data_IF_534299692479
#
_entry.id   IF_534299692479
#
_cell.length_a   1.000
_cell.length_b   1.000
_cell.length_c   1.000
_cell.angle_alpha   90.00
_cell.angle_beta   90.00
_cell.angle_gamma   90.00
#
_symmetry.space_group_name_H-M   'P 1'
#
loop_
_entity.id
_entity.type
_entity.pdbx_description
1 polymer ?
#
# COMPACT_ATOMS: atom_id res chain seq x y z
N UNK A 1 -9.43 3.85 26.85
CA UNK A 1 -9.50 3.85 26.73
C UNK A 1 -9.10 3.48 26.38
N UNK A 2 -9.12 3.64 26.18
CA UNK A 2 -9.29 3.77 26.18
C UNK A 2 -8.28 3.01 25.31
N UNK A 3 -8.55 3.55 25.32
CA UNK A 3 -7.94 3.08 24.97
C UNK A 3 -7.76 2.76 24.68
N UNK A 4 -7.55 2.53 24.82
CA UNK A 4 -7.56 2.11 24.75
C UNK A 4 -7.14 1.96 24.02
N UNK A 5 -7.05 1.64 24.59
CA UNK A 5 -6.96 0.86 24.26
C UNK A 5 -6.63 0.96 23.71
N UNK A 6 -6.52 0.50 24.06
CA UNK A 6 -6.10 0.79 23.77
C UNK A 6 -6.46 0.35 23.20
N UNK A 7 -5.88 -0.11 23.06
CA UNK A 7 -6.07 -0.75 22.79
C UNK A 7 -5.69 -2.04 22.24
N UNK A 8 -5.47 -2.19 22.16
CA UNK A 8 -5.55 -2.21 21.60
C UNK A 8 -5.97 -3.31 20.84
N UNK A 9 -5.75 -3.35 20.28
CA UNK A 9 -6.20 -4.30 19.70
C UNK A 9 -5.26 -5.29 19.68
N UNK A 10 -5.25 -5.20 19.48
CA UNK A 10 -4.69 -6.27 18.74
C UNK A 10 -4.67 -6.93 17.95
N UNK A 11 -4.62 -7.17 17.25
CA UNK A 11 -5.07 -8.11 16.40
C UNK A 11 -5.03 -7.45 15.40
N UNK A 12 -5.28 -7.84 15.13
CA UNK A 12 -5.45 -7.47 14.17
C UNK A 12 -5.63 -6.55 13.86
N UNK A 13 -5.34 -6.26 14.28
CA UNK A 13 -5.52 -5.50 13.57
C UNK A 13 -4.40 -5.00 13.93
N UNK A 14 -3.80 -5.00 14.06
CA UNK A 14 -3.23 -3.92 14.12
C UNK A 14 -2.87 -3.89 13.79
N UNK A 15 -2.99 -3.72 13.71
CA UNK A 15 -2.40 -2.49 13.04
C UNK A 15 -3.12 -2.53 12.18
N UNK A 16 -2.96 -3.00 12.09
CA UNK A 16 -3.38 -2.48 11.46
C UNK A 16 -4.08 -1.45 11.39
N UNK A 17 -4.22 -1.61 11.20
CA UNK A 17 -4.99 -0.47 10.78
C UNK A 17 -4.72 0.30 11.52
N UNK A 18 -4.83 0.68 12.44
CA UNK A 18 -5.08 1.81 12.63
C UNK A 18 -4.47 2.39 12.25
N UNK A 19 -3.38 2.19 11.70
CA UNK A 19 -2.47 3.42 11.34
C UNK A 19 -2.90 4.42 10.53
N UNK A 20 -4.19 4.02 10.63
CA UNK A 20 -5.07 5.38 9.87
C UNK A 20 -4.90 6.15 10.66
N UNK A 21 -5.15 6.19 11.84
CA UNK A 21 -5.32 6.93 13.05
C UNK A 21 -4.32 7.46 13.77
N UNK A 22 -2.83 6.98 12.95
CA UNK A 22 -1.63 7.29 13.39
C UNK A 22 -0.80 8.33 12.60
N UNK A 23 -0.32 9.74 13.90
CA UNK A 23 0.52 10.15 12.64
C UNK A 23 1.65 10.28 12.16
N UNK A 24 2.24 9.94 10.99
CA UNK A 24 3.38 9.55 10.49
C UNK A 24 4.50 10.32 11.08
N UNK A 25 5.66 9.66 11.22
CA UNK A 25 6.97 10.65 11.65
C UNK A 25 7.14 11.84 10.95
N UNK A 26 7.85 12.65 11.17
CA UNK A 26 8.14 13.92 10.56
C UNK A 26 9.20 12.68 9.80
N UNK A 27 9.43 13.77 8.60
CA UNK A 27 10.30 13.94 7.70
C UNK A 27 10.49 12.33 7.36
N UNK A 28 9.35 11.77 6.99
CA UNK A 28 9.03 10.39 5.83
C UNK A 28 8.00 10.80 4.72
N UNK A 29 8.05 9.89 4.23
CA UNK A 29 7.20 9.99 2.55
C UNK A 29 6.13 9.34 3.21
N UNK A 30 4.80 9.97 3.17
CA UNK A 30 3.44 8.97 3.27
C UNK A 30 2.65 9.04 1.79
N UNK A 31 1.48 7.90 1.90
CA UNK A 31 0.29 8.31 1.56
C UNK A 31 -0.29 9.24 1.65
N UNK A 32 -0.65 10.58 0.83
CA UNK A 32 -1.62 11.22 1.20
C UNK A 32 -3.25 10.62 1.23
N UNK A 33 -4.49 11.19 1.70
CA UNK A 33 -5.39 10.64 1.82
C UNK A 33 -6.05 9.92 0.46
N UNK A 34 -5.57 10.85 -0.55
CA UNK A 34 -6.65 10.12 -1.96
C UNK A 34 -5.82 9.00 -2.17
N UNK A 35 -4.22 8.98 -2.15
CA UNK A 35 -3.63 7.79 -2.42
C UNK A 35 -3.95 6.62 -1.56
N UNK A 36 -4.28 6.64 -0.01
CA UNK A 36 -3.99 5.62 0.00
C UNK A 36 -5.99 5.23 0.08
N UNK A 37 -6.69 6.12 -0.66
CA UNK A 37 -8.02 5.60 -0.55
C UNK A 37 -7.86 4.56 -1.33
N UNK A 38 -7.23 5.18 -2.70
CA UNK A 38 -7.04 4.73 -4.50
C UNK A 38 -6.81 3.05 -3.78
N UNK A 39 -5.31 2.82 -3.04
CA UNK A 39 -4.99 1.72 -2.73
C UNK A 39 -5.80 0.69 -1.97
N UNK A 40 -6.51 1.30 -0.64
CA UNK A 40 -7.20 0.53 0.16
C UNK A 40 -8.97 0.05 -1.02
N UNK A 41 -9.04 0.78 -1.86
CA UNK A 41 -10.08 0.16 -2.57
C UNK A 41 -9.86 -0.92 -3.43
N UNK A 42 -8.68 -0.97 -4.10
CA UNK A 42 -7.96 -2.07 -5.12
C UNK A 42 -8.08 -3.43 -3.96
N UNK A 43 -7.51 -2.86 -2.58
CA UNK A 43 -6.73 -3.79 -1.59
C UNK A 43 -8.52 -4.50 -1.58
N UNK A 44 -9.42 -3.93 -0.97
CA UNK A 44 -10.61 -4.25 -0.65
C UNK A 44 -11.59 -5.09 -1.61
N UNK A 45 -11.56 -4.72 -2.85
CA UNK A 45 -11.51 -5.72 -4.06
C UNK A 45 -11.08 -7.05 -4.45
N UNK A 46 -9.39 -7.11 -3.95
CA UNK A 46 -8.49 -8.15 -4.25
C UNK A 46 -8.87 -9.19 -2.78
N UNK A 47 -9.54 -8.54 -1.74
CA UNK A 47 -9.13 -9.42 -0.70
C UNK A 47 -10.91 -10.22 -1.30
N UNK A 48 -11.90 -9.20 -1.78
CA UNK A 48 -12.98 -10.03 -1.69
C UNK A 48 -13.07 -11.35 -2.98
N UNK A 49 -11.97 -10.92 -3.72
CA UNK A 49 -12.06 -11.96 -4.95
C UNK A 49 -10.79 -12.99 -4.39
N UNK A 50 -10.76 -13.22 -3.09
CA UNK A 50 -9.69 -14.25 -2.34
C UNK A 50 -8.13 -14.20 -2.77
N UNK A 51 -7.77 -12.87 -3.62
CA UNK A 51 -6.47 -12.38 -3.65
C UNK A 51 -5.61 -11.97 -2.91
N UNK A 52 -6.07 -11.38 -1.66
CA UNK A 52 -5.15 -10.63 -0.92
C UNK A 52 -5.39 -11.18 0.50
N UNK A 53 -4.76 -11.08 1.40
CA UNK A 53 -5.12 -11.57 2.85
C UNK A 53 -4.75 -10.46 3.88
N UNK A 54 -3.63 -9.43 3.43
CA UNK A 54 -2.91 -8.87 4.78
C UNK A 54 -2.24 -7.88 3.70
N UNK A 55 -2.06 -6.76 4.80
CA UNK A 55 -1.08 -5.72 3.92
C UNK A 55 -0.21 -4.82 4.73
N UNK A 56 0.59 -4.24 4.50
CA UNK A 56 1.92 -3.80 5.59
C UNK A 56 1.98 -2.44 5.15
N UNK A 57 2.13 -0.99 5.79
CA UNK A 57 2.47 0.27 5.49
C UNK A 57 3.73 0.86 5.99
N UNK A 58 4.78 0.87 5.28
CA UNK A 58 6.02 1.80 5.76
C UNK A 58 6.27 3.12 5.42
N UNK A 59 6.71 3.75 6.21
CA UNK A 59 6.80 5.48 5.77
C UNK A 59 8.27 5.57 6.02
N UNK A 60 8.90 5.58 4.87
CA UNK A 60 10.52 5.73 5.10
C UNK A 60 10.90 7.20 5.12
N UNK A 61 12.48 7.17 4.80
CA UNK A 61 12.86 8.47 4.72
C UNK A 61 12.63 9.23 3.53
N UNK A 62 12.73 8.38 2.12
CA UNK A 62 12.70 8.36 0.75
C UNK A 62 11.59 7.80 0.10
N UNK A 63 10.81 6.80 0.82
CA UNK A 63 9.74 6.23 0.03
C UNK A 63 8.34 5.83 1.01
N UNK A 64 7.31 5.92 0.92
CA UNK A 64 6.05 4.87 1.51
C UNK A 64 6.08 3.82 0.81
N UNK A 65 5.86 2.32 1.14
CA UNK A 65 5.23 1.56 0.58
C UNK A 65 4.26 0.60 1.03
N UNK A 66 3.21 0.42 0.28
CA UNK A 66 2.33 -0.46 0.87
C UNK A 66 2.26 -2.21 0.02
N UNK A 67 2.51 -2.99 1.31
CA UNK A 67 3.01 -3.71 0.88
C UNK A 67 1.52 -4.88 0.62
N UNK A 68 1.21 -6.00 -0.26
CA UNK A 68 0.31 -6.78 -0.14
C UNK A 68 0.55 -8.39 -0.24
N UNK A 69 0.00 -9.32 0.70
CA UNK A 69 0.23 -10.48 1.19
C UNK A 69 -0.90 -11.31 0.80
N UNK A 70 -0.99 -12.53 0.33
CA UNK A 70 -1.48 -13.55 0.28
C UNK A 70 -1.56 -14.25 1.19
N UNK A 71 -0.53 -14.49 2.29
CA UNK A 71 -0.46 -15.25 3.52
C UNK A 71 0.07 -14.51 4.60
N UNK A 72 0.16 -14.05 5.85
CA UNK A 72 0.79 -13.00 6.56
C UNK A 72 2.33 -13.61 6.72
N UNK A 73 2.33 -14.99 6.79
CA UNK A 73 4.08 -14.91 6.74
C UNK A 73 4.70 -15.06 5.57
N UNK A 74 4.38 -14.76 4.22
CA UNK A 74 4.76 -15.06 2.80
C UNK A 74 5.56 -13.32 2.44
N UNK A 75 6.89 -13.58 1.66
CA UNK A 75 7.11 -12.21 1.14
C UNK A 75 6.08 -11.27 0.75
N UNK A 76 6.34 -10.41 0.57
CA UNK A 76 4.86 -9.36 -0.58
C UNK A 76 4.28 -10.16 -1.74
N UNK A 77 3.40 -10.05 -2.39
CA UNK A 77 3.14 -10.52 -3.89
C UNK A 77 3.21 -9.38 -4.51
N UNK A 78 3.78 -8.33 -3.81
CA UNK A 78 3.33 -7.03 -4.77
C UNK A 78 3.63 -5.77 -3.24
N UNK A 79 4.35 -4.57 -4.12
CA UNK A 79 4.69 -3.92 -3.04
C UNK A 79 4.03 -2.50 -3.98
N UNK A 80 3.13 -1.15 -3.53
CA UNK A 80 3.04 -0.06 -4.04
C UNK A 80 3.68 0.89 -3.53
N UNK A 81 4.88 1.64 -4.40
CA UNK A 81 5.88 2.29 -3.32
C UNK A 81 5.50 3.83 -4.09
N UNK A 82 5.48 4.49 -3.71
CA UNK A 82 5.80 6.12 -3.47
C UNK A 82 7.26 6.92 -3.51
N UNK A 83 7.65 7.29 -4.53
CA UNK A 83 9.02 8.27 -4.32
C UNK A 83 8.94 9.08 -4.65
N UNK A 84 8.89 10.35 -4.20
CA UNK A 84 8.86 11.73 -4.56
C UNK A 84 9.65 12.08 -5.56
N UNK A 85 11.06 11.49 -5.23
CA UNK A 85 12.49 11.78 -6.01
C UNK A 85 12.30 12.12 -7.49
N UNK A 86 11.93 11.22 -7.87
CA UNK A 86 11.29 10.16 -9.15
C UNK A 86 10.15 11.09 -9.78
N UNK A 87 9.32 11.93 -9.04
CA UNK A 87 8.34 12.69 -9.49
C UNK A 87 8.39 13.47 -10.77
N UNK A 88 9.65 13.79 -11.18
CA UNK A 88 9.74 14.69 -12.30
C UNK A 88 10.61 13.52 -13.53
N UNK A 89 11.16 12.56 -13.02
CA UNK A 89 12.17 12.13 -13.62
C UNK A 89 10.78 10.53 -14.41
N UNK A 90 10.50 9.57 -13.98
CA UNK A 90 10.16 8.49 -14.08
C UNK A 90 8.81 8.31 -13.58
N UNK A 91 7.97 9.15 -12.99
CA UNK A 91 7.01 8.74 -11.81
C UNK A 91 7.15 8.57 -10.73
N UNK A 92 6.85 8.57 -9.72
CA UNK A 92 6.98 8.31 -8.57
C UNK A 92 6.64 7.34 -7.59
N UNK A 93 5.14 6.59 -8.57
CA UNK A 93 4.24 5.59 -8.00
C UNK A 93 4.47 4.30 -8.89
N UNK A 94 5.05 3.12 -7.79
CA UNK A 94 5.76 1.73 -8.54
C UNK A 94 4.94 1.01 -7.78
N UNK A 95 4.81 -0.26 -9.18
CA UNK A 95 4.27 -2.18 -8.55
C UNK A 95 5.50 -2.49 -8.84
N UNK A 96 5.74 -3.09 -7.85
CA UNK A 96 6.91 -4.03 -7.76
C UNK A 96 6.48 -5.47 -7.27
N UNK A 97 6.84 -6.56 -8.29
CA UNK A 97 6.57 -7.84 -7.87
C UNK A 97 7.27 -8.43 -6.77
N UNK A 98 7.29 -9.56 -6.50
CA UNK A 98 7.47 -10.57 -5.38
C UNK A 98 8.69 -10.35 -5.42
N UNK A 99 9.75 -10.76 -7.06
CA UNK A 99 10.82 -10.81 -7.05
C UNK A 99 11.46 -9.47 -7.26
N UNK A 100 11.17 -8.87 -7.00
CA UNK A 100 11.60 -7.10 -6.93
C UNK A 100 12.36 -6.54 -8.23
N UNK A 101 10.73 -6.99 -9.39
CA UNK A 101 11.23 -6.70 -10.65
C UNK A 101 9.87 -5.41 -10.60
N UNK A 102 10.60 -4.50 -11.24
CA UNK A 102 9.37 -3.23 -11.21
C UNK A 102 8.16 -3.46 -12.40
N UNK A 103 7.26 -3.92 -12.16
CA UNK A 103 6.22 -4.44 -13.22
C UNK A 103 5.43 -2.70 -13.73
N UNK A 104 5.44 -1.85 -12.68
CA UNK A 104 4.98 -0.33 -13.88
C UNK A 104 5.57 0.64 -12.70
N UNK A 105 6.05 2.07 -13.69
CA UNK A 105 6.14 3.14 -13.43
C UNK A 105 5.42 3.56 -13.78
N UNK A 106 4.82 5.27 -13.08
CA UNK A 106 4.41 5.89 -13.59
C UNK A 106 4.03 7.48 -12.91
N UNK A 107 3.30 8.31 -13.63
CA UNK A 107 3.23 9.52 -12.93
C UNK A 107 1.59 9.49 -12.01
N UNK A 108 0.56 8.82 -12.49
CA UNK A 108 -0.70 8.49 -11.99
C UNK A 108 -0.67 7.27 -11.15
N UNK A 109 -0.91 7.45 -10.18
CA UNK A 109 -1.27 5.88 -9.51
C UNK A 109 -2.86 5.13 -9.88
N UNK A 110 -3.53 5.74 -10.57
CA UNK A 110 -4.18 4.96 -10.74
C UNK A 110 -3.93 3.70 -12.31
N UNK A 111 -2.91 4.74 -13.15
CA UNK A 111 -3.14 3.99 -13.93
C UNK A 111 -1.55 3.06 -13.64
N UNK A 112 -0.82 2.92 -12.47
CA UNK A 112 0.15 2.27 -12.09
C UNK A 112 -0.62 0.85 -11.38
N UNK A 113 -1.87 1.38 -10.54
CA UNK A 113 -2.62 0.28 -10.30
C UNK A 113 -3.01 -0.53 -11.39
N UNK A 114 -3.19 -0.75 -12.49
CA UNK A 114 -3.81 -0.63 -13.40
C UNK A 114 -3.52 -2.41 -13.50
N UNK A 115 -1.76 -2.69 -13.32
CA UNK A 115 -1.05 -3.78 -13.98
C UNK A 115 -1.71 -4.58 -12.69
N UNK A 116 -2.18 -4.10 -12.06
CA UNK A 116 -2.53 -5.55 -10.82
C UNK A 116 -3.91 -5.34 -10.74
N UNK A 117 -4.94 -4.60 -11.52
CA UNK A 117 -6.16 -4.66 -11.54
C UNK A 117 -6.62 -5.37 -12.66
N UNK A 118 -6.84 -6.71 -12.77
CA UNK A 118 -7.13 -7.19 -13.73
C UNK A 118 -8.33 -7.01 -14.74
N UNK A 119 -9.43 -6.70 -13.47
CA UNK A 119 -10.44 -6.54 -14.13
C UNK A 119 -10.80 -4.81 -14.58
N UNK A 120 -9.71 -3.94 -14.48
CA UNK A 120 -10.33 -2.70 -14.61
C UNK A 120 -9.38 -2.86 -16.00
N UNK A 121 -7.92 -3.21 -16.33
CA UNK A 121 -7.45 -3.11 -17.11
C UNK A 121 -8.18 -3.85 -18.03
N UNK A 122 -8.76 -4.81 -18.20
CA UNK A 122 -9.36 -5.96 -18.88
C UNK A 122 -10.77 -4.91 -19.66
N UNK A 123 -11.33 -3.72 -19.06
CA UNK A 123 -12.44 -3.38 -19.78
C UNK A 123 -11.81 -2.15 -20.66
#
# INVERSE_FOLDING_TARGET
>A
MSIISEDTDPSGLRAAARPAAATPPPNRVTFNRLELNRILNLYGRMVADGEWRDYAIDFLKDRAVFSVFRRSSEVPLYRIEKDPRLARKQGMYSVISATVLILRRGYELDRVLLVIDRKLAAV
#
